data_IF_028967679553
#
_entry.id   IF_028967679553
#
_cell.length_a   1.000
_cell.length_b   1.000
_cell.length_c   1.000
_cell.angle_alpha   90.00
_cell.angle_beta   90.00
_cell.angle_gamma   90.00
#
_symmetry.space_group_name_H-M   'P 1'
#
loop_
_entity.id
_entity.type
_entity.pdbx_description
1 polymer ?
#
# COMPACT_ATOMS: atom_id res chain seq x y z
N UNK A 1 51.00 7.61 -15.36
CA UNK A 1 50.72 7.34 -16.67
C UNK A 1 51.65 8.56 -17.44
N UNK A 2 53.03 7.98 -17.73
CA UNK A 2 53.98 9.08 -18.33
C UNK A 2 53.43 9.57 -19.69
N UNK A 3 53.25 10.90 -20.28
CA UNK A 3 52.92 11.15 -21.49
C UNK A 3 54.27 11.30 -22.29
N UNK A 4 54.25 10.32 -23.41
CA UNK A 4 55.23 10.60 -24.10
C UNK A 4 54.84 11.90 -24.81
N UNK A 5 56.08 12.87 -24.50
CA UNK A 5 56.12 13.96 -25.41
C UNK A 5 56.74 13.57 -27.36
N UNK A 6 55.24 13.82 -27.89
CA UNK A 6 55.42 13.60 -29.62
C UNK A 6 55.69 14.40 -30.01
N UNK A 7 56.83 14.85 -30.64
CA UNK A 7 57.48 15.36 -31.52
C UNK A 7 56.88 15.77 -32.87
N UNK A 8 55.99 14.54 -33.27
CA UNK A 8 55.67 14.54 -34.61
C UNK A 8 53.83 14.89 -34.53
N UNK A 9 52.92 15.91 -35.63
CA UNK A 9 51.55 15.78 -35.58
C UNK A 9 51.06 13.92 -35.91
N UNK A 10 49.81 14.15 -35.22
CA UNK A 10 49.49 12.70 -35.29
C UNK A 10 48.69 12.55 -36.96
N UNK A 11 48.89 11.07 -36.48
CA UNK A 11 48.59 10.37 -38.37
C UNK A 11 47.98 9.42 -38.26
N UNK A 12 46.86 8.94 -39.28
CA UNK A 12 46.30 8.03 -39.42
C UNK A 12 46.85 6.46 -38.73
N UNK A 13 48.20 6.33 -39.58
CA UNK A 13 49.07 5.09 -39.50
C UNK A 13 49.41 5.44 -37.95
N UNK A 14 50.12 6.50 -37.17
CA UNK A 14 50.25 6.03 -36.26
C UNK A 14 49.19 6.12 -34.76
N UNK A 15 47.67 6.46 -35.06
CA UNK A 15 46.64 5.64 -34.42
C UNK A 15 46.02 4.37 -34.80
N UNK A 16 46.62 3.85 -35.94
CA UNK A 16 46.33 2.46 -36.12
C UNK A 16 47.27 1.58 -35.26
N UNK A 17 48.80 2.03 -35.26
CA UNK A 17 49.31 1.08 -34.49
C UNK A 17 49.74 1.59 -33.13
N UNK A 18 48.57 2.09 -32.52
CA UNK A 18 48.25 2.65 -31.27
C UNK A 18 47.49 1.52 -30.32
N UNK A 19 48.49 0.90 -29.71
CA UNK A 19 47.82 0.24 -28.23
C UNK A 19 47.73 0.36 -27.05
N UNK A 20 47.29 -0.78 -26.20
CA UNK A 20 47.41 -0.63 -25.13
C UNK A 20 48.50 0.39 -24.10
N UNK A 21 49.74 -0.62 -24.78
CA UNK A 21 50.87 -0.52 -23.67
C UNK A 21 51.50 0.97 -24.18
N UNK A 22 51.45 1.49 -25.14
CA UNK A 22 51.85 3.11 -25.28
C UNK A 22 50.98 4.08 -24.76
N UNK A 23 49.73 4.18 -24.38
CA UNK A 23 49.18 5.01 -23.46
C UNK A 23 48.17 6.29 -23.97
N UNK A 24 48.61 7.35 -23.97
CA UNK A 24 47.64 8.43 -24.41
C UNK A 24 48.97 9.00 -25.51
N UNK A 25 48.62 9.46 -26.31
CA UNK A 25 49.05 10.11 -27.47
C UNK A 25 48.29 11.44 -28.11
N UNK A 26 49.33 13.00 -27.89
CA UNK A 26 48.24 13.89 -28.20
C UNK A 26 48.92 14.52 -29.14
N UNK A 27 48.27 15.45 -30.06
CA UNK A 27 48.32 16.27 -31.27
C UNK A 27 49.25 17.09 -30.83
N UNK A 28 49.91 17.69 -31.84
CA UNK A 28 50.56 19.15 -31.63
C UNK A 28 50.49 19.89 -32.36
N UNK A 29 51.10 21.72 -32.50
CA UNK A 29 51.07 22.83 -33.23
C UNK A 29 49.07 23.45 -32.61
N UNK A 30 48.48 23.48 -34.08
CA UNK A 30 47.20 24.25 -33.90
C UNK A 30 45.92 22.74 -33.22
N UNK A 31 46.49 21.86 -33.55
CA UNK A 31 45.53 20.77 -32.85
C UNK A 31 45.92 20.30 -31.51
N UNK A 32 47.11 21.08 -30.59
CA UNK A 32 47.07 21.04 -29.36
C UNK A 32 46.06 20.53 -28.70
N UNK A 33 45.32 19.72 -27.43
CA UNK A 33 44.29 19.35 -26.71
C UNK A 33 43.90 18.33 -26.84
N UNK A 34 43.93 17.58 -28.14
CA UNK A 34 43.41 16.54 -28.87
C UNK A 34 44.49 15.77 -28.68
N UNK A 35 43.52 14.58 -28.11
CA UNK A 35 44.63 13.02 -27.31
C UNK A 35 43.84 11.74 -27.57
N UNK A 36 44.33 10.78 -28.31
CA UNK A 36 43.84 9.80 -28.52
C UNK A 36 44.68 8.98 -27.30
N UNK A 37 43.84 7.79 -26.98
CA UNK A 37 44.27 6.82 -25.82
C UNK A 37 43.22 5.23 -26.12
N UNK A 38 44.42 4.14 -26.43
CA UNK A 38 43.87 2.71 -26.57
C UNK A 38 43.40 2.20 -25.25
N UNK A 39 41.88 1.98 -24.92
CA UNK A 39 41.42 1.43 -23.73
C UNK A 39 41.95 -0.14 -24.07
N UNK A 40 41.35 -0.79 -23.00
CA UNK A 40 42.11 -1.94 -22.74
C UNK A 40 41.35 -3.06 -23.45
N UNK A 41 40.44 -2.43 -24.09
CA UNK A 41 39.60 -3.52 -25.23
C UNK A 41 39.98 -3.39 -26.64
N UNK A 42 41.14 -2.51 -26.89
CA UNK A 42 41.31 -2.18 -27.78
C UNK A 42 40.57 -0.75 -28.66
N UNK A 43 39.52 -0.21 -27.99
CA UNK A 43 39.02 0.91 -28.46
C UNK A 43 39.56 2.25 -28.13
N UNK A 44 40.30 2.82 -29.56
CA UNK A 44 40.67 4.17 -29.59
C UNK A 44 39.80 5.47 -29.54
N UNK A 45 39.87 6.35 -28.50
CA UNK A 45 39.01 7.23 -28.39
C UNK A 45 39.91 8.61 -28.43
N UNK A 46 39.43 9.32 -28.90
CA UNK A 46 39.52 10.59 -29.11
C UNK A 46 38.86 11.58 -27.94
N UNK A 47 40.05 12.42 -27.70
CA UNK A 47 39.19 13.07 -26.21
C UNK A 47 40.21 14.52 -26.42
N UNK A 48 39.45 15.67 -26.00
CA UNK A 48 39.79 17.11 -26.17
C UNK A 48 39.91 17.60 -24.71
N UNK A 49 41.58 17.99 -24.22
CA UNK A 49 41.92 18.29 -22.68
C UNK A 49 42.29 19.79 -23.10
N UNK A 50 41.34 20.62 -22.15
CA UNK A 50 41.46 21.77 -21.96
C UNK A 50 41.11 22.39 -20.65
N UNK A 51 41.79 23.83 -20.06
CA UNK A 51 41.59 24.37 -18.89
C UNK A 51 40.18 25.16 -19.09
N UNK A 52 39.59 25.15 -18.20
CA UNK A 52 38.13 25.03 -18.04
C UNK A 52 37.96 26.86 -18.38
N UNK A 53 37.25 27.38 -18.82
CA UNK A 53 37.07 29.21 -18.32
C UNK A 53 36.23 29.30 -17.02
N UNK A 54 35.51 28.45 -16.59
CA UNK A 54 34.21 28.54 -15.95
C UNK A 54 35.50 28.16 -14.41
N UNK A 55 35.68 27.51 -14.20
CA UNK A 55 36.31 26.77 -13.07
C UNK A 55 37.83 26.87 -12.57
N UNK A 56 38.39 28.53 -12.60
CA UNK A 56 39.25 28.32 -12.34
C UNK A 56 40.74 28.37 -13.19
N UNK A 57 40.61 27.39 -14.49
CA UNK A 57 41.27 27.00 -15.06
C UNK A 57 41.35 25.34 -14.53
N UNK A 58 41.04 24.50 -14.13
CA UNK A 58 40.76 23.32 -13.82
C UNK A 58 40.57 22.66 -15.23
N UNK A 59 41.80 21.32 -15.09
CA UNK A 59 42.07 20.86 -16.19
C UNK A 59 40.31 20.22 -16.72
N UNK A 60 39.98 20.07 -17.39
CA UNK A 60 38.59 19.50 -18.18
C UNK A 60 39.04 18.59 -19.36
N UNK A 61 38.17 17.54 -19.26
CA UNK A 61 38.43 16.91 -20.88
C UNK A 61 37.06 15.88 -21.13
N UNK A 62 36.97 16.16 -22.85
CA UNK A 62 35.91 16.14 -23.79
C UNK A 62 35.94 14.97 -24.23
N UNK A 63 35.20 13.79 -24.34
CA UNK A 63 35.40 13.17 -24.95
C UNK A 63 34.42 12.91 -27.02
N UNK A 64 35.11 13.01 -27.91
CA UNK A 64 34.93 13.86 -28.84
C UNK A 64 34.12 12.02 -29.84
N UNK A 65 34.88 10.99 -29.56
CA UNK A 65 34.66 10.07 -30.71
C UNK A 65 35.36 8.88 -30.47
N UNK A 66 35.08 7.83 -31.17
CA UNK A 66 35.98 6.27 -31.46
C UNK A 66 36.65 6.58 -32.73
N UNK A 67 37.62 6.24 -32.85
CA UNK A 67 38.13 5.65 -34.08
C UNK A 67 38.10 3.83 -34.42
N UNK A 68 37.47 4.12 -35.70
CA UNK A 68 37.76 4.62 -37.11
C UNK A 68 36.05 5.08 -37.22
N UNK A 69 35.35 5.35 -36.23
CA UNK A 69 33.97 5.86 -36.48
C UNK A 69 34.24 7.51 -36.74
N UNK A 70 34.68 7.90 -35.83
CA UNK A 70 35.60 9.43 -36.08
C UNK A 70 36.95 9.69 -36.51
N UNK A 71 37.29 10.21 -38.13
CA UNK A 71 38.31 10.34 -38.61
C UNK A 71 39.24 10.91 -37.74
N UNK A 72 40.40 11.03 -38.06
CA UNK A 72 41.32 12.36 -37.39
C UNK A 72 41.12 13.13 -38.11
N UNK A 73 40.54 14.05 -39.29
CA UNK A 73 40.17 14.73 -39.61
C UNK A 73 38.80 15.48 -38.84
N UNK A 74 38.01 14.90 -38.56
CA UNK A 74 36.56 14.84 -38.10
C UNK A 74 36.65 15.72 -36.84
N UNK A 75 37.92 14.62 -36.04
CA UNK A 75 38.28 14.88 -34.63
C UNK A 75 39.02 16.55 -34.68
N UNK A 76 39.89 16.94 -35.83
CA UNK A 76 40.63 18.16 -35.52
C UNK A 76 39.54 18.94 -36.08
N UNK A 77 38.21 19.02 -36.93
CA UNK A 77 37.23 19.99 -37.04
C UNK A 77 36.29 20.24 -35.57
N UNK A 78 35.74 18.86 -35.02
CA UNK A 78 35.72 19.22 -33.42
C UNK A 78 36.49 19.80 -32.90
N UNK A 79 37.68 19.99 -32.47
CA UNK A 79 38.67 20.30 -31.79
C UNK A 79 38.66 21.57 -31.72
N UNK A 80 38.52 22.33 -33.28
CA UNK A 80 38.39 23.58 -33.98
C UNK A 80 37.44 24.43 -33.27
N UNK A 81 36.18 23.75 -33.24
CA UNK A 81 34.69 24.11 -32.60
C UNK A 81 34.69 24.13 -31.06
N UNK A 82 35.55 23.39 -30.41
CA UNK A 82 35.33 23.57 -28.66
C UNK A 82 36.53 24.51 -28.34
N UNK A 83 37.27 24.66 -29.32
CA UNK A 83 38.62 25.99 -29.22
C UNK A 83 37.87 27.09 -29.29
N UNK A 84 37.43 27.52 -30.32
CA UNK A 84 36.67 28.73 -30.76
C UNK A 84 35.38 28.80 -29.65
N UNK A 85 34.43 27.97 -28.70
CA UNK A 85 33.96 28.25 -27.95
C UNK A 85 34.46 28.48 -26.47
N UNK A 86 35.85 27.74 -26.35
CA UNK A 86 36.64 28.12 -25.22
C UNK A 86 36.91 29.81 -24.94
N UNK A 87 37.73 29.92 -26.10
CA UNK A 87 38.13 31.13 -26.88
C UNK A 87 36.95 32.51 -26.63
N UNK A 88 36.19 32.25 -26.54
CA UNK A 88 34.66 32.76 -26.40
C UNK A 88 34.66 32.65 -25.19
N UNK A 89 34.83 32.45 -24.31
CA UNK A 89 34.84 31.91 -22.70
C UNK A 89 33.71 31.35 -22.34
N UNK A 90 32.93 29.97 -23.58
CA UNK A 90 32.01 29.16 -22.78
C UNK A 90 33.34 28.03 -22.47
N UNK A 91 32.73 27.48 -21.86
CA UNK A 91 32.91 25.64 -21.36
C UNK A 91 32.00 24.98 -22.39
N UNK A 92 33.38 24.35 -23.47
CA UNK A 92 32.37 23.67 -23.79
C UNK A 92 31.66 22.37 -23.16
N UNK A 93 32.25 21.66 -22.25
CA UNK A 93 32.22 20.91 -21.77
C UNK A 93 30.64 21.24 -20.68
N UNK A 94 30.56 22.19 -20.00
CA UNK A 94 29.14 22.75 -19.63
C UNK A 94 28.01 22.87 -20.54
N UNK A 95 28.22 23.19 -22.23
CA UNK A 95 27.53 23.52 -22.45
C UNK A 95 27.13 22.65 -23.62
N UNK A 96 27.63 21.46 -23.47
CA UNK A 96 27.38 19.83 -24.04
C UNK A 96 26.26 19.29 -23.05
N UNK A 97 26.90 19.52 -21.76
CA UNK A 97 25.79 19.24 -20.92
C UNK A 97 24.38 19.62 -20.73
N UNK A 98 24.30 20.81 -20.77
CA UNK A 98 22.91 21.68 -20.96
C UNK A 98 22.22 21.36 -22.66
N UNK A 99 22.57 21.23 -23.42
CA UNK A 99 22.05 20.46 -24.33
C UNK A 99 21.69 19.12 -24.33
N UNK A 100 22.31 18.73 -23.80
CA UNK A 100 21.59 17.05 -23.69
C UNK A 100 20.57 17.22 -22.54
N UNK A 101 20.74 17.63 -21.32
CA UNK A 101 19.66 18.33 -20.21
C UNK A 101 18.33 18.89 -20.88
N UNK A 102 18.86 19.53 -22.11
CA UNK A 102 17.56 20.21 -23.12
C UNK A 102 16.86 19.12 -23.59
N UNK A 103 17.81 18.60 -24.32
CA UNK A 103 17.36 17.43 -25.22
C UNK A 103 16.31 16.50 -24.59
N UNK A 104 17.34 16.21 -22.77
CA UNK A 104 16.37 15.23 -22.22
C UNK A 104 14.87 16.05 -21.66
N UNK A 105 14.83 16.75 -21.67
CA UNK A 105 13.62 17.49 -20.99
C UNK A 105 12.69 17.99 -22.26
N UNK A 106 12.85 18.10 -23.48
CA UNK A 106 12.16 18.14 -24.62
C UNK A 106 11.48 16.37 -24.66
N UNK A 107 12.56 15.46 -24.94
CA UNK A 107 11.69 14.38 -24.90
C UNK A 107 10.80 13.36 -23.76
N UNK A 108 11.15 14.16 -22.65
CA UNK A 108 10.32 13.71 -21.59
C UNK A 108 9.03 14.57 -21.49
N UNK A 109 9.01 16.01 -22.46
CA UNK A 109 7.93 16.44 -22.48
C UNK A 109 7.09 15.92 -23.84
N UNK A 110 7.79 15.72 -24.90
CA UNK A 110 7.33 14.61 -25.72
C UNK A 110 6.61 13.31 -25.05
N UNK A 111 7.05 12.68 -24.38
CA UNK A 111 6.47 11.53 -23.83
C UNK A 111 5.78 11.53 -23.19
N UNK A 112 5.23 13.03 -22.05
CA UNK A 112 4.09 13.42 -21.34
C UNK A 112 3.08 13.93 -22.06
N UNK A 113 2.90 14.32 -23.20
CA UNK A 113 1.90 14.62 -23.61
C UNK A 113 1.47 13.28 -24.58
N UNK A 114 2.16 12.17 -24.72
CA UNK A 114 1.34 10.86 -25.06
C UNK A 114 0.91 10.26 -24.07
N UNK A 115 1.47 10.25 -23.25
CA UNK A 115 1.22 9.35 -21.50
C UNK A 115 -0.79 9.70 -21.20
N UNK A 116 -1.18 8.67 -21.05
CA UNK A 116 -2.68 9.31 -20.91
C UNK A 116 -2.70 8.56 -19.19
N UNK A 117 -3.68 9.04 -18.53
CA UNK A 117 -4.09 8.95 -16.85
C UNK A 117 -4.00 7.50 -16.53
N UNK A 118 -4.22 6.39 -17.57
CA UNK A 118 -4.75 5.10 -17.36
C UNK A 118 -3.58 4.22 -17.37
N UNK A 119 -2.58 5.28 -18.44
CA UNK A 119 -1.12 4.49 -18.12
C UNK A 119 -0.21 4.61 -16.67
N UNK A 120 -0.56 5.74 -15.88
CA UNK A 120 -0.26 5.88 -14.70
C UNK A 120 -0.88 5.24 -13.64
N UNK A 121 -2.37 4.99 -13.90
CA UNK A 121 -2.73 3.60 -12.75
C UNK A 121 -2.40 2.59 -13.14
N UNK A 122 -2.40 2.00 -14.35
CA UNK A 122 -1.83 0.70 -14.44
C UNK A 122 -0.25 0.56 -14.08
N UNK A 123 0.65 1.27 -14.33
CA UNK A 123 1.73 1.02 -14.11
C UNK A 123 1.72 1.36 -12.11
N UNK A 124 1.24 2.16 -11.47
CA UNK A 124 0.71 1.62 -9.66
C UNK A 124 0.36 0.71 -9.44
N UNK A 125 -0.48 0.23 -10.40
CA UNK A 125 -1.64 -1.31 -9.89
C UNK A 125 -0.38 -2.70 -10.33
N UNK A 126 0.34 -2.56 -11.26
CA UNK A 126 1.21 -3.29 -11.96
C UNK A 126 2.53 -3.83 -11.09
N UNK A 127 2.88 -2.10 -10.91
CA UNK A 127 4.83 -2.43 -10.14
C UNK A 127 4.42 -1.66 -8.53
N UNK A 128 3.64 -1.62 -7.97
CA UNK A 128 2.95 -1.46 -6.54
C UNK A 128 2.27 -2.14 -6.12
N UNK A 129 1.16 -2.19 -6.22
CA UNK A 129 -0.25 -2.30 -5.58
C UNK A 129 -0.32 -4.28 -5.97
N UNK A 130 -0.38 -4.77 -6.57
CA UNK A 130 -0.44 -6.10 -6.88
C UNK A 130 0.86 -7.08 -6.99
N UNK A 131 0.70 -8.11 -6.83
CA UNK A 131 1.72 -9.57 -6.79
C UNK A 131 2.34 -9.33 -8.37
N UNK A 132 3.33 -9.46 -8.08
CA UNK A 132 4.03 -9.67 -9.67
C UNK A 132 5.19 -10.77 -9.47
N UNK A 133 5.42 -11.22 -10.68
CA UNK A 133 6.47 -11.77 -10.78
C UNK A 133 7.94 -11.15 -11.41
N UNK A 134 9.13 -11.78 -10.72
CA UNK A 134 10.65 -10.77 -11.41
C UNK A 134 11.15 -11.88 -12.64
N UNK A 135 11.81 -10.69 -13.15
CA UNK A 135 12.78 -11.56 -14.19
C UNK A 135 12.92 -13.21 -14.04
N UNK A 136 13.30 -13.76 -12.61
CA UNK A 136 13.64 -14.63 -12.38
C UNK A 136 12.73 -15.68 -11.99
N UNK A 137 11.23 -15.15 -12.46
CA UNK A 137 10.53 -15.88 -11.59
C UNK A 137 9.84 -16.02 -10.37
N UNK A 138 10.96 -15.19 -9.45
CA UNK A 138 10.41 -15.01 -8.19
C UNK A 138 9.12 -14.36 -8.01
N UNK A 139 8.26 -14.34 -7.51
CA UNK A 139 6.89 -13.81 -6.86
C UNK A 139 7.07 -12.81 -5.62
N UNK A 140 6.93 -11.48 -6.15
CA UNK A 140 7.13 -10.52 -5.68
C UNK A 140 5.71 -9.89 -5.03
N UNK A 141 5.37 -9.44 -3.36
CA UNK A 141 4.10 -9.57 -3.16
C UNK A 141 3.97 -8.01 -3.24
N UNK A 142 2.90 -7.88 -3.69
CA UNK A 142 2.35 -6.51 -3.90
C UNK A 142 2.22 -5.74 -2.65
N UNK A 143 2.11 -4.37 -2.56
CA UNK A 143 2.01 -3.40 -0.66
C UNK A 143 0.51 -3.89 -0.48
N UNK A 144 -0.11 -4.75 -1.13
CA UNK A 144 -1.66 -5.00 -0.97
C UNK A 144 -1.90 -6.21 -0.49
N UNK A 145 -2.56 -6.79 0.10
CA UNK A 145 -2.84 -8.14 0.27
C UNK A 145 -4.18 -8.35 -0.73
N UNK A 146 -4.76 -9.68 -1.07
CA UNK A 146 -5.51 -9.71 -2.66
C UNK A 146 -6.36 -9.20 -2.53
N UNK A 147 -6.88 -9.05 -1.50
CA UNK A 147 -8.59 -8.37 -1.42
C UNK A 147 -8.50 -7.13 -1.59
N UNK A 148 -7.35 -6.31 -0.91
CA UNK A 148 -7.04 -5.17 -1.16
C UNK A 148 -6.83 -4.70 -2.46
N UNK A 149 -5.39 -5.72 -2.80
CA UNK A 149 -5.24 -5.21 -4.74
C UNK A 149 -6.99 -4.99 -5.72
N UNK A 150 -7.67 -5.91 -5.53
CA UNK A 150 -8.55 -6.14 -5.65
C UNK A 150 -9.88 -4.93 -5.63
N UNK A 151 -9.77 -4.30 -4.66
CA UNK A 151 -10.30 -2.90 -4.49
C UNK A 151 -9.98 -1.74 -4.88
N UNK A 152 -8.64 -1.73 -4.78
CA UNK A 152 -7.80 -0.48 -5.41
C UNK A 152 -7.90 -0.58 -6.99
N UNK A 153 -7.81 -1.72 -7.75
CA UNK A 153 -8.23 -1.74 -8.97
C UNK A 153 -9.21 -1.51 -9.41
N UNK A 154 -10.56 -2.28 -8.72
CA UNK A 154 -11.78 -1.43 -9.05
C UNK A 154 -12.29 -0.38 -8.82
N UNK A 155 -11.40 0.45 -7.71
CA UNK A 155 -12.03 1.72 -7.22
C UNK A 155 -11.14 2.78 -8.14
N UNK A 156 -9.91 2.57 -8.83
CA UNK A 156 -9.03 3.57 -9.93
C UNK A 156 -9.78 2.96 -11.40
N UNK A 157 -10.40 1.92 -11.58
CA UNK A 157 -10.97 1.65 -13.03
C UNK A 157 -12.37 1.89 -13.10
N UNK A 158 -13.31 1.96 -12.30
CA UNK A 158 -14.17 2.32 -12.24
C UNK A 158 -14.65 3.48 -12.37
N UNK A 159 -13.95 4.38 -11.43
CA UNK A 159 -14.05 5.70 -11.39
C UNK A 159 -13.14 6.43 -12.01
N UNK A 160 -11.69 6.39 -12.18
CA UNK A 160 -10.92 7.02 -12.76
C UNK A 160 -10.45 6.56 -14.26
N UNK A 161 -10.29 5.53 -14.26
CA UNK A 161 -9.83 4.83 -15.91
C UNK A 161 -10.86 4.83 -16.83
N UNK A 162 -12.64 4.46 -16.49
CA UNK A 162 -13.44 4.60 -17.30
C UNK A 162 -14.14 6.48 -17.72
N UNK A 163 -13.86 6.98 -16.47
CA UNK A 163 -14.20 8.39 -17.23
C UNK A 163 -13.09 9.14 -17.75
N UNK A 164 -11.50 9.23 -16.89
CA UNK A 164 -10.79 10.05 -17.77
C UNK A 164 -9.12 9.54 -17.96
N UNK A 165 -9.82 8.37 -17.87
CA UNK A 165 -8.24 7.79 -18.62
C UNK A 165 -7.61 7.83 -19.57
N UNK A 166 -8.16 8.24 -20.86
CA UNK A 166 -8.18 8.44 -22.05
C UNK A 166 -7.14 9.61 -22.09
N UNK A 167 -7.24 11.06 -21.30
CA UNK A 167 -7.01 11.96 -21.36
C UNK A 167 -5.18 12.18 -21.36
N UNK A 168 -4.88 13.10 -21.57
CA UNK A 168 -3.39 13.03 -21.30
C UNK A 168 -3.07 13.40 -19.91
N UNK A 169 -1.94 13.27 -19.33
CA UNK A 169 -1.50 13.51 -18.29
C UNK A 169 -1.29 14.91 -18.22
N UNK A 170 -0.52 15.70 -19.11
CA UNK A 170 -0.24 17.03 -19.16
C UNK A 170 -1.37 17.75 -19.38
N UNK A 171 -2.66 17.48 -19.94
CA UNK A 171 -3.64 18.42 -19.84
C UNK A 171 -4.45 17.97 -18.77
N UNK A 172 -4.72 16.60 -18.05
CA UNK A 172 -5.28 16.35 -16.49
C UNK A 172 -4.86 17.35 -15.56
N UNK A 173 -5.68 18.21 -15.12
CA UNK A 173 -4.74 19.49 -14.18
C UNK A 173 -6.12 19.36 -12.69
N UNK A 174 -5.57 20.21 -11.78
CA UNK A 174 -6.27 20.46 -10.67
C UNK A 174 -7.86 19.97 -10.82
N UNK A 175 -8.45 20.89 -11.51
CA UNK A 175 -9.66 21.22 -11.36
C UNK A 175 -10.24 20.03 -11.91
N UNK A 176 -10.11 19.13 -12.73
CA UNK A 176 -10.52 17.78 -13.61
C UNK A 176 -10.59 17.18 -12.66
N UNK A 177 -9.58 16.95 -11.95
CA UNK A 177 -9.77 15.98 -10.74
C UNK A 177 -10.58 16.02 -9.97
N UNK A 178 -10.97 17.79 -9.32
CA UNK A 178 -11.72 18.13 -8.03
C UNK A 178 -13.51 18.44 -8.76
N UNK A 179 -13.50 18.26 -10.50
CA UNK A 179 -14.76 17.75 -11.27
C UNK A 179 -15.10 16.12 -10.74
N UNK A 180 -13.84 15.52 -11.29
CA UNK A 180 -13.89 14.28 -10.82
C UNK A 180 -14.44 13.38 -9.41
N UNK A 181 -13.75 13.75 -8.62
CA UNK A 181 -14.41 13.65 -7.32
C UNK A 181 -15.82 14.38 -6.74
N UNK A 182 -15.93 15.55 -7.70
CA UNK A 182 -17.37 16.49 -6.95
C UNK A 182 -18.79 15.39 -7.47
N UNK A 183 -18.22 14.63 -8.83
CA UNK A 183 -19.09 13.87 -9.70
C UNK A 183 -19.35 12.31 -8.80
N UNK A 184 -18.40 12.15 -8.17
CA UNK A 184 -18.65 11.07 -7.61
C UNK A 184 -19.42 11.34 -5.82
N UNK A 185 -19.12 12.77 -5.26
CA UNK A 185 -19.89 13.02 -4.45
C UNK A 185 -21.12 13.33 -4.17
N UNK A 186 -21.16 13.81 -5.59
CA UNK A 186 -22.83 14.13 -6.02
C UNK A 186 -23.50 13.18 -6.28
N UNK A 187 -22.91 11.82 -6.33
CA UNK A 187 -24.04 10.88 -6.62
C UNK A 187 -24.34 9.52 -5.36
N UNK A 188 -23.89 10.51 -4.38
CA UNK A 188 -23.89 10.35 -2.84
C UNK A 188 -23.14 9.03 -2.18
N UNK A 189 -21.50 9.16 -2.68
CA UNK A 189 -20.22 8.64 -2.73
C UNK A 189 -18.98 9.25 -2.11
N UNK A 190 -19.13 10.05 -0.41
CA UNK A 190 -18.45 11.04 -0.49
C UNK A 190 -17.08 10.01 -0.09
N UNK A 191 -17.42 8.82 1.18
CA UNK A 191 -16.23 7.96 1.07
C UNK A 191 -15.45 7.18 0.08
N UNK A 192 -16.17 7.40 -1.20
CA UNK A 192 -15.46 6.30 -2.16
C UNK A 192 -14.99 7.30 -2.84
N UNK A 193 -15.38 8.79 -2.90
CA UNK A 193 -14.82 9.68 -3.30
C UNK A 193 -13.11 9.80 -3.13
N UNK A 194 -13.26 9.86 -1.81
CA UNK A 194 -11.52 10.08 -0.74
C UNK A 194 -10.92 8.65 -0.68
N UNK A 195 -11.74 7.92 -1.37
CA UNK A 195 -10.50 6.93 -1.23
C UNK A 195 -10.20 6.49 -2.70
N UNK A 196 -10.91 7.35 -3.79
CA UNK A 196 -10.00 7.62 -5.25
C UNK A 196 -8.74 8.48 -5.46
N UNK A 197 -9.84 9.40 -4.50
CA UNK A 197 -8.76 11.02 -4.67
C UNK A 197 -7.20 10.50 -3.98
N UNK A 198 -7.43 9.53 -3.02
CA UNK A 198 -6.03 9.26 -2.13
C UNK A 198 -5.12 7.95 -3.75
N UNK A 199 -5.64 7.35 -3.68
CA UNK A 199 -5.31 5.85 -4.87
C UNK A 199 -4.49 6.68 -5.72
N UNK A 200 -5.53 7.57 -6.36
CA UNK A 200 -5.01 8.85 -7.41
C UNK A 200 -3.89 9.48 -7.28
N UNK A 201 -4.00 10.13 -6.17
CA UNK A 201 -2.88 11.46 -5.75
C UNK A 201 -1.49 10.03 -5.90
N UNK A 202 -1.91 8.87 -4.89
CA UNK A 202 -0.83 7.59 -4.34
C UNK A 202 -0.27 7.24 -6.08
N UNK A 203 -0.71 7.03 -7.30
CA UNK A 203 -0.72 6.46 -8.15
C UNK A 203 0.58 7.67 -9.51
N UNK A 204 0.08 8.65 -8.96
CA UNK A 204 0.84 10.09 -9.45
C UNK A 204 2.59 10.16 -8.80
N UNK A 205 1.70 10.12 -7.58
CA UNK A 205 3.98 10.24 -6.67
C UNK A 205 4.41 9.13 -7.01
N UNK A 206 3.66 7.70 -7.21
CA UNK A 206 4.71 6.63 -7.38
C UNK A 206 5.12 6.94 -9.05
N UNK A 207 4.51 7.19 -9.86
CA UNK A 207 4.77 7.53 -11.20
C UNK A 207 5.98 8.55 -11.19
N UNK A 208 5.78 9.35 -10.22
CA UNK A 208 7.22 10.25 -10.25
C UNK A 208 8.15 9.77 -9.43
N UNK A 209 8.19 9.00 -8.77
CA UNK A 209 9.34 7.93 -8.04
C UNK A 209 9.74 7.05 -9.05
N UNK A 210 9.25 6.53 -10.01
CA UNK A 210 9.54 5.73 -10.91
C UNK A 210 10.23 6.37 -12.37
N UNK A 211 10.27 7.63 -12.28
CA UNK A 211 11.04 8.52 -13.14
C UNK A 211 10.06 8.39 -14.51
N UNK A 212 8.77 7.77 -14.67
CA UNK A 212 8.06 7.83 -15.18
C UNK A 212 7.46 9.14 -15.95
N UNK A 213 7.20 9.81 -14.54
CA UNK A 213 6.85 11.50 -14.85
C UNK A 213 8.08 11.88 -14.18
N UNK A 214 8.34 13.40 -14.95
CA UNK A 214 9.40 14.62 -14.78
C UNK A 214 9.38 14.59 -12.65
N UNK A 215 10.35 14.49 -11.99
CA UNK A 215 10.74 14.89 -10.69
C UNK A 215 9.74 16.29 -10.53
N UNK A 216 10.12 17.35 -11.05
CA UNK A 216 9.04 18.70 -10.97
C UNK A 216 7.93 18.57 -11.58
N UNK A 217 7.10 17.24 -12.06
CA UNK A 217 5.94 17.00 -11.88
C UNK A 217 4.77 17.63 -11.01
N UNK A 218 4.28 18.40 -11.04
CA UNK A 218 2.70 18.79 -10.10
C UNK A 218 1.84 17.49 -10.09
N UNK A 219 1.62 17.01 -8.99
CA UNK A 219 0.43 15.83 -8.63
C UNK A 219 -0.86 16.57 -8.67
N UNK A 220 -1.67 16.10 -9.60
CA UNK A 220 -3.15 17.12 -9.92
C UNK A 220 -4.03 16.73 -8.38
N UNK A 221 -3.91 15.57 -8.49
CA UNK A 221 -4.51 14.93 -6.93
C UNK A 221 -4.35 15.27 -5.85
N UNK A 222 -2.47 15.36 -5.70
CA UNK A 222 -2.23 16.00 -4.58
C UNK A 222 -3.05 17.41 -4.11
N UNK A 223 -2.72 18.53 -4.93
CA UNK A 223 -3.68 19.42 -4.81
C UNK A 223 -4.79 19.56 -5.04
N UNK A 224 -5.53 18.90 -5.52
CA UNK A 224 -7.03 18.64 -5.37
C UNK A 224 -7.43 17.80 -3.92
N UNK A 225 -6.68 17.15 -3.44
CA UNK A 225 -6.83 16.45 -2.07
C UNK A 225 -6.81 17.69 -1.23
N UNK A 226 -6.01 18.98 -1.00
CA UNK A 226 -5.78 20.10 -0.13
C UNK A 226 -6.73 20.94 -0.85
N UNK A 227 -7.40 20.70 -1.83
CA UNK A 227 -8.75 21.99 -2.01
C UNK A 227 -9.74 21.15 -1.03
N UNK A 228 -9.98 20.14 -1.33
CA UNK A 228 -11.53 19.47 -0.67
C UNK A 228 -10.78 20.01 1.05
N UNK A 229 -9.53 19.54 1.55
CA UNK A 229 -9.30 19.39 2.92
C UNK A 229 -9.45 21.40 2.97
N UNK A 230 -9.37 22.33 2.37
CA UNK A 230 -9.30 23.50 2.75
C UNK A 230 -10.92 23.83 2.90
N UNK A 231 -11.72 23.71 1.62
CA UNK A 231 -13.16 23.62 1.62
C UNK A 231 -13.45 22.97 2.73
N UNK A 232 -13.08 21.91 3.68
CA UNK A 232 -13.78 21.19 5.03
C UNK A 232 -14.31 20.18 4.63
N UNK A 233 -14.34 19.86 2.89
CA UNK A 233 -15.40 18.73 2.65
C UNK A 233 -15.11 17.22 3.15
N UNK A 234 -16.52 16.15 4.12
CA UNK A 234 -15.72 15.23 4.21
C UNK A 234 -15.77 14.20 3.48
N UNK A 235 -14.37 13.71 3.31
CA UNK A 235 -14.33 12.48 2.16
C UNK A 235 -13.88 11.13 3.22
N UNK A 236 -14.48 11.20 4.47
CA UNK A 236 -13.83 10.21 4.89
C UNK A 236 -15.20 10.08 5.82
N UNK A 237 -15.30 8.18 6.19
CA UNK A 237 -16.57 7.99 6.86
C UNK A 237 -16.44 8.41 8.08
N UNK A 238 -17.42 8.52 9.07
CA UNK A 238 -17.11 8.65 10.76
C UNK A 238 -17.13 7.76 11.38
N UNK A 239 -15.93 7.68 11.85
CA UNK A 239 -15.92 6.46 12.99
C UNK A 239 -16.91 6.29 13.72
N UNK A 240 -17.77 5.24 13.76
CA UNK A 240 -18.77 5.16 14.79
C UNK A 240 -18.28 5.17 16.03
N UNK A 241 -19.08 5.19 16.58
CA UNK A 241 -18.79 5.31 18.40
C UNK A 241 -19.90 4.98 19.12
N UNK A 242 -20.89 3.80 17.98
CA UNK A 242 -21.58 3.13 18.32
C UNK A 242 -21.57 2.10 19.32
N UNK A 243 -21.65 2.27 20.74
CA UNK A 243 -21.34 0.82 21.83
C UNK A 243 -23.25 0.82 22.33
N UNK A 244 -23.53 -0.66 22.68
CA UNK A 244 -25.05 -1.31 23.09
C UNK A 244 -24.98 -0.75 24.50
N UNK A 245 -25.68 -0.62 25.02
CA UNK A 245 -25.85 -0.16 26.44
C UNK A 245 -26.82 -1.77 26.77
N UNK A 246 -26.66 -1.75 28.34
CA UNK A 246 -27.42 -3.46 28.88
C UNK A 246 -29.02 -3.34 28.09
N UNK A 247 -29.62 -2.47 28.49
CA UNK A 247 -30.82 -3.12 28.03
C UNK A 247 -31.21 -3.27 26.68
N UNK A 248 -30.19 -2.66 25.63
CA UNK A 248 -29.64 -3.15 24.10
C UNK A 248 -29.39 -4.58 24.16
N UNK A 249 -28.69 -4.67 24.91
CA UNK A 249 -27.71 -6.15 25.35
C UNK A 249 -28.69 -7.48 25.65
N UNK A 250 -29.37 -6.98 26.45
CA UNK A 250 -30.69 -7.77 26.88
C UNK A 250 -31.29 -8.51 25.73
N UNK A 251 -32.05 -7.08 25.04
CA UNK A 251 -32.71 -7.48 24.10
C UNK A 251 -32.03 -8.14 22.81
N UNK A 252 -30.75 -7.60 22.65
CA UNK A 252 -30.16 -8.68 21.28
C UNK A 252 -30.07 -10.00 21.26
N UNK A 253 -29.58 -10.53 23.21
CA UNK A 253 -29.08 -11.49 23.61
C UNK A 253 -30.36 -12.36 23.44
N UNK A 254 -31.66 -12.16 23.54
CA UNK A 254 -32.84 -12.88 23.82
C UNK A 254 -33.57 -12.66 22.13
N UNK A 255 -33.09 -11.55 21.11
CA UNK A 255 -33.47 -11.84 20.03
C UNK A 255 -32.53 -12.57 19.24
N UNK A 256 -31.71 -12.28 19.08
CA UNK A 256 -30.16 -13.16 18.40
C UNK A 256 -31.18 -14.60 18.03
N UNK A 257 -31.44 -15.75 18.81
CA UNK A 257 -31.68 -17.07 18.94
C UNK A 257 -32.49 -16.98 17.76
N UNK A 258 -34.03 -16.16 17.66
CA UNK A 258 -34.70 -15.94 16.92
C UNK A 258 -35.05 -15.29 15.69
N UNK A 259 -33.84 -14.74 15.36
CA UNK A 259 -33.63 -13.54 14.53
C UNK A 259 -33.43 -14.48 12.84
N UNK A 260 -33.78 -13.45 12.04
CA UNK A 260 -33.71 -13.70 10.80
C UNK A 260 -32.15 -13.97 9.86
N UNK A 261 -31.30 -14.25 10.76
CA UNK A 261 -29.81 -14.60 10.63
C UNK A 261 -29.83 -15.93 10.29
N UNK A 262 -28.77 -16.63 9.26
CA UNK A 262 -28.47 -17.92 9.26
C UNK A 262 -27.76 -18.43 10.58
N UNK A 263 -27.70 -19.81 11.49
CA UNK A 263 -27.20 -20.54 12.30
C UNK A 263 -25.97 -20.15 12.51
N UNK A 264 -25.18 -20.07 10.91
CA UNK A 264 -23.59 -19.76 11.00
C UNK A 264 -23.30 -18.00 11.13
N UNK A 265 -24.70 -17.10 10.36
CA UNK A 265 -24.14 -15.82 11.42
C UNK A 265 -24.89 -15.47 12.73
N UNK A 266 -25.53 -16.53 13.35
CA UNK A 266 -25.83 -16.49 14.27
C UNK A 266 -24.25 -16.49 15.55
N UNK A 267 -23.70 -17.66 15.23
CA UNK A 267 -23.02 -18.11 15.43
C UNK A 267 -21.62 -17.28 15.53
N UNK A 268 -21.40 -16.50 14.60
CA UNK A 268 -20.34 -15.46 14.40
C UNK A 268 -20.89 -14.63 15.33
N UNK A 269 -21.79 -13.91 15.19
CA UNK A 269 -22.36 -12.79 16.18
C UNK A 269 -22.15 -13.07 18.05
N UNK A 270 -22.54 -14.34 18.03
CA UNK A 270 -22.16 -14.77 19.76
C UNK A 270 -20.77 -14.94 19.78
N UNK A 271 -19.99 -16.03 19.29
CA UNK A 271 -18.33 -15.68 19.05
C UNK A 271 -17.49 -14.23 19.53
N UNK A 272 -18.23 -13.31 18.38
CA UNK A 272 -17.74 -12.08 18.33
C UNK A 272 -18.02 -10.69 20.19
N UNK A 273 -19.48 -11.47 20.57
CA UNK A 273 -19.64 -11.03 21.90
C UNK A 273 -18.48 -11.57 22.80
N UNK A 274 -18.74 -13.30 22.77
CA UNK A 274 -17.59 -13.34 23.55
C UNK A 274 -16.20 -13.55 23.58
N UNK A 275 -15.52 -13.61 22.57
CA UNK A 275 -14.09 -13.09 22.45
C UNK A 275 -13.91 -11.61 21.92
N UNK A 276 -14.46 -10.60 21.21
CA UNK A 276 -14.05 -9.57 21.04
C UNK A 276 -13.63 -9.59 19.68
N UNK A 277 -13.36 -10.80 18.54
CA UNK A 277 -12.81 -10.94 17.86
C UNK A 277 -13.36 -10.04 16.66
N UNK A 278 -12.53 -9.54 15.80
CA UNK A 278 -13.65 -9.24 14.14
C UNK A 278 -14.41 -10.20 13.59
N UNK A 279 -15.86 -9.60 13.61
CA UNK A 279 -16.53 -10.88 12.79
C UNK A 279 -15.78 -11.75 11.41
N UNK A 280 -14.67 -10.42 10.83
CA UNK A 280 -13.93 -11.05 9.66
C UNK A 280 -13.35 -12.50 9.66
N UNK A 281 -12.82 -12.23 11.16
CA UNK A 281 -11.34 -13.36 11.65
C UNK A 281 -12.38 -14.76 11.82
N UNK A 282 -13.60 -14.27 12.81
CA UNK A 282 -14.47 -15.71 12.89
C UNK A 282 -14.90 -15.78 11.31
N UNK A 283 -15.60 -15.40 10.61
CA UNK A 283 -15.91 -15.89 9.63
C UNK A 283 -15.45 -17.34 8.89
N UNK A 284 -13.98 -16.59 8.56
CA UNK A 284 -12.99 -17.87 8.18
C UNK A 284 -12.53 -19.15 8.87
N UNK A 285 -12.89 -19.54 10.28
CA UNK A 285 -12.99 -19.86 11.34
C UNK A 285 -12.45 -21.79 10.71
N UNK A 286 -11.16 -22.29 11.14
CA UNK A 286 -11.51 -23.35 10.60
C UNK A 286 -11.34 -24.47 12.01
N UNK A 287 -11.68 -25.93 12.59
CA UNK A 287 -11.95 -26.13 13.36
C UNK A 287 -10.18 -27.02 13.78
N UNK A 288 -9.21 -26.64 13.42
CA UNK A 288 -7.93 -27.35 13.37
C UNK A 288 -6.99 -26.04 13.98
N UNK A 289 -7.59 -24.99 14.03
CA UNK A 289 -7.90 -23.55 14.85
C UNK A 289 -8.09 -23.40 15.92
N UNK A 290 -8.97 -23.81 17.22
CA UNK A 290 -9.51 -24.55 18.05
C UNK A 290 -8.79 -25.52 18.64
N UNK A 291 -8.08 -25.38 19.91
CA UNK A 291 -7.67 -26.09 20.52
C UNK A 291 -8.84 -26.01 22.13
N UNK A 292 -9.01 -26.90 22.08
CA UNK A 292 -10.26 -27.03 22.96
C UNK A 292 -9.91 -27.24 24.57
N UNK A 293 -8.32 -28.03 24.35
CA UNK A 293 -7.99 -28.07 25.89
C UNK A 293 -7.52 -26.87 26.61
N UNK A 294 -6.41 -26.66 25.59
CA UNK A 294 -6.23 -25.05 26.01
C UNK A 294 -7.45 -23.93 25.92
N UNK A 295 -8.18 -23.87 25.45
CA UNK A 295 -8.92 -22.93 25.37
C UNK A 295 -8.99 -22.01 24.76
N UNK A 296 -8.32 -22.12 23.46
CA UNK A 296 -8.03 -21.05 22.82
C UNK A 296 -8.10 -21.41 21.23
N UNK A 297 -8.06 -20.08 20.15
CA UNK A 297 -8.12 -20.07 18.84
C UNK A 297 -7.27 -19.39 18.34
N UNK A 298 -6.11 -20.07 17.38
CA UNK A 298 -5.26 -19.69 17.10
C UNK A 298 -5.43 -18.82 15.49
N UNK A 299 -5.78 -17.72 15.40
CA UNK A 299 -6.00 -17.02 14.40
C UNK A 299 -4.48 -16.72 13.37
N UNK A 300 -4.21 -17.87 12.34
CA UNK A 300 -2.66 -17.49 11.74
C UNK A 300 -2.64 -16.40 11.19
N UNK A 301 -3.32 -15.39 10.61
CA UNK A 301 -3.63 -13.92 9.69
C UNK A 301 -4.45 -13.03 10.11
N UNK A 302 -4.25 -12.34 10.85
CA UNK A 302 -5.28 -11.01 11.27
C UNK A 302 -5.21 -9.90 10.29
N UNK A 303 -6.03 -9.37 10.16
CA UNK A 303 -6.24 -7.56 9.62
C UNK A 303 -4.59 -7.40 9.41
N UNK A 304 -4.07 -7.04 10.37
CA UNK A 304 -2.74 -6.76 10.80
C UNK A 304 -1.55 -7.27 10.20
N UNK A 305 -1.79 -8.50 9.89
CA UNK A 305 -0.59 -9.44 9.40
C UNK A 305 -0.30 -10.24 10.53
N UNK A 306 -0.39 -10.13 12.12
CA UNK A 306 0.41 -11.02 12.83
C UNK A 306 -0.74 -12.54 13.49
N UNK A 307 0.21 -13.55 13.20
CA UNK A 307 -0.85 -14.47 14.27
C UNK A 307 -1.33 -13.54 15.87
N UNK A 308 -2.08 -14.68 16.22
CA UNK A 308 -2.20 -15.09 17.68
C UNK A 308 -2.88 -15.84 18.29
N UNK A 309 -2.80 -15.93 19.47
CA UNK A 309 -4.11 -16.75 19.87
C UNK A 309 -5.46 -15.82 20.84
N UNK A 310 -6.39 -16.63 20.71
CA UNK A 310 -7.49 -15.49 21.17
C UNK A 310 -7.77 -16.91 22.36
N UNK A 311 -8.21 -16.23 23.23
CA UNK A 311 -8.93 -17.17 24.50
C UNK A 311 -10.16 -17.30 24.33
N UNK A 312 -10.78 -18.35 24.66
CA UNK A 312 -11.59 -18.87 24.33
C UNK A 312 -12.42 -19.10 26.02
N UNK A 313 -14.24 -18.09 26.31
CA UNK A 313 -14.36 -18.33 27.61
C UNK A 313 -14.80 -19.65 27.73
N UNK A 314 -15.60 -20.64 28.82
CA UNK A 314 -16.13 -21.73 29.37
C UNK A 314 -17.66 -21.80 28.42
N UNK A 315 -18.27 -20.55 28.18
CA UNK A 315 -19.67 -20.59 27.44
C UNK A 315 -19.67 -20.92 26.00
N UNK A 316 -18.27 -20.21 25.51
CA UNK A 316 -18.16 -20.38 24.45
C UNK A 316 -17.84 -21.81 23.44
N UNK A 317 -16.95 -22.36 24.51
CA UNK A 317 -16.33 -23.59 24.46
C UNK A 317 -17.14 -24.92 24.43
N UNK A 318 -17.98 -24.67 25.23
CA UNK A 318 -19.50 -25.48 25.55
C UNK A 318 -20.23 -25.71 24.08
N UNK A 319 -20.59 -24.32 23.97
CA UNK A 319 -21.42 -24.08 22.52
C UNK A 319 -20.69 -24.49 21.36
N UNK A 320 -19.01 -24.74 21.18
CA UNK A 320 -18.65 -25.00 19.93
C UNK A 320 -18.28 -26.41 20.17
N UNK A 321 -18.28 -27.10 20.98
CA UNK A 321 -18.45 -28.52 21.20
C UNK A 321 -20.14 -28.79 20.72
N UNK A 322 -21.19 -28.42 21.47
CA UNK A 322 -22.29 -28.64 20.67
C UNK A 322 -22.34 -28.78 19.38
N UNK A 323 -22.26 -27.15 19.12
CA UNK A 323 -21.60 -26.70 17.17
C UNK A 323 -21.39 -27.45 16.42
N UNK A 324 -20.28 -28.24 16.70
CA UNK A 324 -19.23 -29.04 16.23
C UNK A 324 -20.28 -30.70 15.76
N UNK A 325 -21.20 -30.80 16.46
CA UNK A 325 -22.23 -32.13 16.37
C UNK A 325 -22.93 -31.64 16.30
N UNK A 326 -23.67 -30.68 15.97
CA UNK A 326 -25.55 -30.59 15.26
C UNK A 326 -25.38 -29.64 14.08
N UNK A 327 -24.43 -28.83 13.91
CA UNK A 327 -23.81 -27.94 12.67
C UNK A 327 -24.10 -29.15 11.34
N UNK A 328 -24.61 -28.67 10.38
CA UNK A 328 -24.89 -29.37 8.59
C UNK A 328 -24.19 -28.32 7.85
N UNK A 329 -23.44 -28.87 7.29
CA UNK A 329 -22.89 -30.81 6.68
C UNK A 329 -21.28 -30.35 7.86
N UNK A 330 -21.56 -31.37 8.90
CA UNK A 330 -21.21 -31.81 10.09
C UNK A 330 -19.44 -32.36 9.66
N UNK A 331 -19.41 -32.73 8.34
CA UNK A 331 -17.79 -33.44 7.39
C UNK A 331 -17.40 -32.00 7.62
N UNK A 332 -17.39 -30.46 7.63
CA UNK A 332 -16.67 -29.23 6.71
C UNK A 332 -15.43 -29.38 7.72
N UNK A 333 -14.79 -28.74 7.34
CA UNK A 333 -13.44 -28.47 8.55
C UNK A 333 -13.51 -26.65 8.43
N UNK A 334 -14.42 -25.87 8.25
CA UNK A 334 -14.50 -24.61 8.23
C UNK A 334 -15.79 -25.09 9.73
N UNK A 335 -15.52 -23.82 10.62
CA UNK A 335 -16.88 -23.43 11.79
C UNK A 335 -18.10 -23.04 11.58
N UNK A 336 -17.81 -22.00 10.50
CA UNK A 336 -18.92 -21.42 9.45
C UNK A 336 -19.03 -21.40 8.05
N UNK A 337 -19.36 -22.75 7.70
CA UNK A 337 -19.30 -23.07 5.97
C UNK A 337 -20.55 -22.34 5.38
N UNK A 338 -20.47 -22.18 4.08
CA UNK A 338 -21.25 -22.05 2.54
C UNK A 338 -21.98 -23.27 2.53
N UNK A 339 -23.32 -23.22 2.49
CA UNK A 339 -24.14 -24.52 2.67
C UNK A 339 -24.25 -25.18 0.89
N UNK A 340 -23.93 -24.39 -0.40
CA UNK A 340 -23.26 -24.24 -1.20
C UNK A 340 -22.21 -24.78 -2.02
N UNK A 341 -21.36 -24.45 -0.54
CA UNK A 341 -19.46 -25.31 -0.69
C UNK A 341 -18.87 -25.49 0.16
N UNK A 342 -19.26 -25.95 1.12
CA UNK A 342 -19.18 -26.18 2.83
C UNK A 342 -17.66 -26.78 2.73
N UNK A 343 -17.39 -27.29 1.29
CA UNK A 343 -15.67 -27.63 1.92
C UNK A 343 -14.72 -26.62 1.61
N UNK A 344 -15.15 -25.79 0.80
CA UNK A 344 -14.53 -24.83 0.69
C UNK A 344 -14.95 -23.38 0.62
N UNK A 345 -15.47 -22.77 0.94
CA UNK A 345 -16.19 -21.42 1.27
C UNK A 345 -17.03 -21.29 2.82
N UNK A 346 -16.57 -20.40 3.27
CA UNK A 346 -17.18 -20.16 4.70
C UNK A 346 -18.32 -18.65 4.38
N UNK A 347 -18.94 -18.42 5.05
CA UNK A 347 -20.10 -17.15 5.35
C UNK A 347 -18.48 -15.87 5.20
N UNK A 348 -18.99 -15.04 4.85
CA UNK A 348 -18.66 -13.58 4.36
C UNK A 348 -18.57 -12.51 5.23
N UNK A 349 -17.75 -11.74 5.72
CA UNK A 349 -18.22 -10.41 6.32
C UNK A 349 -19.39 -9.30 6.09
N UNK A 350 -19.35 -9.29 4.60
CA UNK A 350 -20.10 -8.75 3.42
C UNK A 350 -21.71 -9.40 3.49
N UNK A 351 -21.47 -10.77 3.47
CA UNK A 351 -23.48 -11.00 3.93
C UNK A 351 -23.97 -10.82 5.11
N UNK A 352 -22.92 -10.86 6.56
CA UNK A 352 -23.46 -10.11 7.42
C UNK A 352 -24.23 -9.01 7.16
N UNK A 353 -23.39 -8.10 6.81
CA UNK A 353 -23.66 -6.25 6.77
C UNK A 353 -25.00 -6.64 5.81
N UNK A 354 -25.11 -7.53 4.53
CA UNK A 354 -25.78 -7.17 3.66
C UNK A 354 -27.14 -7.97 3.91
N UNK A 355 -27.05 -8.79 5.00
CA UNK A 355 -28.45 -9.30 5.71
C UNK A 355 -29.12 -8.41 6.98
N UNK A 356 -28.30 -7.71 7.71
CA UNK A 356 -28.33 -6.70 8.79
C UNK A 356 -29.26 -5.82 8.19
N UNK A 357 -28.50 -5.50 6.99
CA UNK A 357 -29.49 -3.82 5.75
C UNK A 357 -30.82 -5.06 5.41
N UNK A 358 -30.53 -5.77 4.95
CA UNK A 358 -32.24 -6.78 4.55
C UNK A 358 -33.62 -6.38 5.74
N UNK A 359 -32.70 -6.84 6.50
CA UNK A 359 -34.02 -7.12 7.73
C UNK A 359 -34.20 -5.26 8.27
N UNK A 360 -33.87 -4.98 8.14
CA UNK A 360 -33.86 -3.24 8.46
C UNK A 360 -35.09 -2.77 7.45
N UNK A 361 -34.46 -3.36 6.06
CA UNK A 361 -35.35 -2.85 5.14
C UNK A 361 -37.32 -3.65 5.01
N UNK A 362 -36.70 -5.08 5.98
CA UNK A 362 -38.27 -5.72 5.89
C UNK A 362 -38.66 -5.56 7.57
N UNK A 363 -37.94 -4.44 8.25
CA UNK A 363 -38.45 -4.15 9.65
C UNK A 363 -38.74 -5.74 10.53
N UNK A 364 -37.64 -6.28 9.79
CA UNK A 364 -37.75 -7.70 10.88
C UNK A 364 -36.38 -7.32 11.53
N UNK A 365 -35.39 -6.16 11.50
CA UNK A 365 -34.86 -6.15 12.85
C UNK A 365 -35.15 -5.86 13.75
N UNK A 366 -34.04 -6.01 15.11
CA UNK A 366 -34.72 -5.64 16.63
C UNK A 366 -34.67 -4.36 16.39
N UNK A 367 -35.85 -3.81 17.24
CA UNK A 367 -36.03 -2.27 17.28
C UNK A 367 -35.40 -1.90 18.66
N UNK A 368 -34.09 -1.09 18.12
CA UNK A 368 -32.85 -0.62 18.68
C UNK A 368 -32.18 0.31 17.91
N UNK A 369 -31.38 1.30 18.58
CA UNK A 369 -31.05 1.99 17.72
C UNK A 369 -30.04 1.18 16.72
N UNK A 370 -29.85 1.87 15.63
CA UNK A 370 -28.84 1.64 14.36
C UNK A 370 -27.04 1.04 14.97
N UNK A 371 -26.80 -0.37 14.72
CA UNK A 371 -26.06 -1.17 15.40
C UNK A 371 -25.37 -2.01 13.81
N UNK A 372 -24.16 -2.51 14.11
CA UNK A 372 -23.70 -3.42 12.81
C UNK A 372 -22.74 -4.11 13.60
N UNK A 373 -22.72 -5.17 13.01
CA UNK A 373 -21.69 -6.34 13.93
C UNK A 373 -20.59 -6.03 14.57
N UNK A 374 -19.74 -5.17 14.27
CA UNK A 374 -18.36 -4.36 14.50
C UNK A 374 -18.85 -3.63 16.37
N UNK A 375 -20.20 -3.09 16.14
CA UNK A 375 -20.27 -2.33 17.37
C UNK A 375 -20.81 -3.36 18.27
N UNK A 376 -20.58 -4.77 18.41
CA UNK A 376 -20.39 -5.99 19.15
C UNK A 376 -18.85 -5.61 20.08
N UNK A 377 -18.51 -5.78 18.97
CA UNK A 377 -16.86 -6.11 19.36
C UNK A 377 -16.54 -4.44 20.12
N UNK A 378 -17.02 -3.14 19.43
CA UNK A 378 -16.58 -2.15 20.59
C UNK A 378 -17.80 -2.36 22.05
N UNK A 379 -18.89 -2.78 21.96
CA UNK A 379 -19.10 -3.13 22.84
C UNK A 379 -18.43 -4.25 24.32
N UNK A 380 -17.51 -4.89 23.69
CA UNK A 380 -16.93 -5.87 24.28
C UNK A 380 -15.64 -4.88 24.76
N UNK A 381 -15.33 -4.29 24.16
CA UNK A 381 -13.74 -2.96 24.55
C UNK A 381 -14.76 -2.56 26.04
N UNK A 382 -15.80 -1.66 25.72
CA UNK A 382 -16.28 -0.92 26.29
C UNK A 382 -16.80 -1.25 27.96
N UNK A 383 -17.24 -2.62 27.76
CA UNK A 383 -17.63 -3.29 28.98
C UNK A 383 -16.43 -3.90 29.90
N UNK A 384 -15.48 -4.43 29.08
CA UNK A 384 -14.34 -4.92 29.75
C UNK A 384 -13.86 -3.66 30.65
N UNK A 385 -13.69 -2.43 29.95
CA UNK A 385 -13.14 -1.08 30.78
C UNK A 385 -14.24 -0.34 31.99
N UNK A 386 -15.09 -0.94 31.91
CA UNK A 386 -16.73 -1.11 32.57
C UNK A 386 -16.36 -1.75 34.05
N UNK A 387 -15.93 -2.80 33.36
CA UNK A 387 -15.66 -3.99 34.81
C UNK A 387 -14.40 -3.49 35.48
N UNK A 388 -13.25 -2.97 34.41
CA UNK A 388 -12.03 -2.52 35.63
C UNK A 388 -11.24 -3.40 34.92
N UNK A 389 -10.91 -3.73 33.62
CA UNK A 389 -9.87 -4.59 33.05
C UNK A 389 -9.09 -3.29 32.81
N UNK A 390 -7.70 -3.61 33.14
CA UNK A 390 -6.60 -2.98 32.91
C UNK A 390 -6.57 -2.56 30.77
N UNK A 391 -6.32 -1.31 30.47
CA UNK A 391 -6.07 -1.00 29.40
C UNK A 391 -5.74 -2.11 28.21
N UNK A 392 -4.52 -2.22 28.92
CA UNK A 392 -3.25 -3.03 28.02
C UNK A 392 -4.13 -4.42 27.59
N UNK A 393 -4.56 -4.76 28.91
CA UNK A 393 -5.17 -6.53 28.58
C UNK A 393 -6.42 -6.27 27.88
N UNK A 394 -7.47 -5.40 27.60
CA UNK A 394 -8.19 -5.27 26.71
C UNK A 394 -8.26 -4.56 25.51
N UNK A 395 -6.55 -4.05 25.59
CA UNK A 395 -6.32 -4.21 24.09
C UNK A 395 -5.66 -5.47 23.13
N UNK A 396 -5.19 -6.01 24.36
CA UNK A 396 -4.43 -7.34 24.17
C UNK A 396 -5.66 -8.48 23.58
N UNK A 397 -7.01 -8.34 24.47
CA UNK A 397 -8.16 -9.30 23.55
C UNK A 397 -8.24 -9.00 22.31
N UNK A 398 -8.54 -7.94 22.15
CA UNK A 398 -8.92 -7.26 20.81
C UNK A 398 -7.55 -7.19 19.67
N UNK A 399 -6.61 -8.01 19.58
CA UNK A 399 -5.58 -8.31 19.33
C UNK A 399 -4.98 -6.69 18.22
N UNK A 400 -4.88 -5.53 19.37
CA UNK A 400 -4.21 -4.52 18.91
C UNK A 400 -2.70 -4.26 19.18
N UNK A 401 -1.71 -4.30 18.26
CA UNK A 401 -0.50 -4.27 19.02
C UNK A 401 -0.50 -2.54 19.46
N UNK A 402 0.01 -2.85 20.28
CA UNK A 402 0.50 -1.05 21.24
C UNK A 402 1.40 -0.74 20.17
N UNK A 403 1.35 0.56 20.58
CA UNK A 403 2.22 1.73 19.24
C UNK A 403 3.33 2.20 20.03
N UNK A 404 4.66 2.81 19.16
CA UNK A 404 5.30 3.89 19.50
C UNK A 404 6.56 2.75 20.56
N UNK A 405 7.17 3.41 21.70
CA UNK A 405 8.13 2.64 22.28
C UNK A 405 7.24 1.48 22.91
N UNK A 406 6.23 1.61 23.52
CA UNK A 406 5.55 0.25 24.47
C UNK A 406 5.63 -1.21 23.61
N UNK A 407 5.45 -1.11 22.17
CA UNK A 407 5.24 -1.80 21.41
C UNK A 407 6.31 -2.55 20.87
N UNK A 408 7.87 -1.96 21.14
CA UNK A 408 8.91 -2.33 20.88
C UNK A 408 9.38 -3.11 22.00
N UNK A 409 9.09 -2.81 23.40
CA UNK A 409 9.75 -3.18 24.61
C UNK A 409 8.48 -4.48 25.46
N UNK A 410 7.10 -3.84 24.86
CA UNK A 410 6.57 -4.85 25.85
C UNK A 410 5.89 -5.76 24.82
N UNK A 411 6.73 -7.01 25.39
CA UNK A 411 6.05 -8.29 23.87
C UNK A 411 5.43 -9.49 24.83
N UNK A 412 5.01 -8.77 26.22
CA UNK A 412 3.79 -10.17 27.29
C UNK A 412 2.55 -9.53 26.17
N UNK A 413 1.98 -10.89 26.20
CA UNK A 413 0.63 -10.95 25.48
C UNK A 413 -0.51 -11.04 26.08
N UNK A 414 -0.37 -10.90 27.41
CA UNK A 414 -1.76 -10.96 28.84
C UNK A 414 -2.38 -12.47 28.47
N UNK A 415 -2.24 -13.61 27.84
CA UNK A 415 -3.39 -14.40 27.55
C UNK A 415 -3.76 -15.06 28.94
N UNK A 416 -3.32 -15.22 29.87
CA UNK A 416 -3.79 -15.81 31.11
C UNK A 416 -5.15 -14.52 31.52
N UNK A 417 -4.57 -13.02 31.73
CA UNK A 417 -5.43 -12.04 32.13
C UNK A 417 -6.60 -11.37 31.16
N UNK A 418 -5.78 -12.34 29.56
CA UNK A 418 -7.32 -12.05 28.66
C UNK A 418 -8.45 -13.30 29.15
N UNK A 419 -8.30 -14.36 29.22
CA UNK A 419 -8.72 -15.55 29.82
C UNK A 419 -9.52 -14.95 30.49
N UNK A 420 -8.68 -14.54 31.62
CA UNK A 420 -9.68 -14.26 33.12
C UNK A 420 -11.40 -13.34 33.23
N UNK A 421 -10.57 -11.84 32.19
CA UNK A 421 -11.21 -11.05 32.09
C UNK A 421 -12.51 -11.18 31.11
N UNK A 422 -12.22 -11.77 29.65
CA UNK A 422 -13.25 -12.62 29.02
C UNK A 422 -14.34 -13.19 29.72
N UNK A 423 -13.92 -14.12 30.86
CA UNK A 423 -14.69 -15.02 31.38
C UNK A 423 -15.78 -14.33 32.44
N UNK A 424 -15.04 -13.47 32.79
CA UNK A 424 -15.99 -12.37 33.91
C UNK A 424 -16.73 -11.29 32.71
N UNK A 425 -16.37 -10.71 31.62
CA UNK A 425 -17.13 -10.88 30.36
C UNK A 425 -18.86 -11.61 30.19
N UNK A 426 -18.08 -12.90 30.22
CA UNK A 426 -19.05 -13.89 29.38
C UNK A 426 -19.96 -14.09 30.65
N UNK A 427 -19.81 -14.34 31.69
CA UNK A 427 -20.58 -14.13 33.13
C UNK A 427 -21.31 -13.34 32.96
N UNK A 428 -20.74 -12.29 32.93
CA UNK A 428 -21.71 -10.59 33.36
C UNK A 428 -22.72 -10.91 32.13
N UNK A 429 -22.48 -11.58 30.88
CA UNK A 429 -23.67 -11.77 29.58
C UNK A 429 -24.86 -12.53 30.15
N UNK A 430 -23.78 -13.89 30.82
CA UNK A 430 -25.47 -14.86 31.46
C UNK A 430 -25.92 -13.97 32.65
N UNK A 431 -25.83 -13.22 33.78
CA UNK A 431 -26.26 -12.49 34.17
C UNK A 431 -27.42 -11.54 33.42
N UNK A 432 -26.85 -10.86 33.05
CA UNK A 432 -28.00 -10.06 31.80
C UNK A 432 -29.04 -10.65 30.73
N UNK A 433 -28.45 -11.96 30.58
CA UNK A 433 -29.33 -12.81 29.92
C UNK A 433 -30.21 -13.09 30.85
N UNK A 434 -30.34 -13.57 31.88
CA UNK A 434 -31.01 -14.45 33.22
C UNK A 434 -31.85 -13.32 33.96
N UNK A 435 -31.34 -12.06 33.71
CA UNK A 435 -31.97 -10.71 35.01
C UNK A 435 -33.15 -10.59 34.31
N UNK A 436 -33.89 -10.78 33.25
CA UNK A 436 -35.18 -10.81 32.73
C UNK A 436 -36.02 -11.57 33.45
N UNK A 437 -36.07 -12.98 34.03
CA UNK A 437 -36.51 -14.21 34.35
C UNK A 437 -36.72 -13.80 35.83
N UNK A 438 -36.36 -12.61 36.79
CA UNK A 438 -36.52 -12.99 38.11
C UNK A 438 -35.54 -13.51 38.77
N UNK A 439 -35.13 -14.34 38.46
CA UNK A 439 -33.87 -15.10 38.95
C UNK A 439 -32.41 -15.11 39.29
N UNK A 440 -31.74 -13.84 39.91
CA UNK A 440 -30.72 -13.77 40.22
C UNK A 440 -30.47 -12.73 41.48
N UNK A 441 -30.84 -13.04 42.53
CA UNK A 441 -30.20 -11.87 43.65
C UNK A 441 -28.82 -12.39 43.48
N UNK A 442 -28.26 -11.14 42.98
CA UNK A 442 -26.88 -10.93 42.57
C UNK A 442 -26.01 -10.89 44.07
N UNK A 443 -25.31 -11.77 44.77
CA UNK A 443 -24.47 -11.60 45.51
C UNK A 443 -23.61 -11.05 45.01
N UNK A 444 -23.02 -9.66 45.75
CA UNK A 444 -22.35 -9.15 45.82
C UNK A 444 -21.16 -9.11 46.70
N UNK A 445 -20.12 -9.89 46.14
CA UNK A 445 -18.77 -10.10 46.96
C UNK A 445 -17.79 -9.04 46.80
N UNK A 446 -18.13 -8.08 48.04
CA UNK A 446 -17.24 -7.42 48.85
C UNK A 446 -15.89 -7.95 48.63
#
# INVERSE_FOLDING_TARGET
MVESKNSKPLTNRAIEALTTKKGVVADIGENRGLRIACGKTGRKTFTYRFRSPENEGKITQIKLGVFPELSLEQARIKLREFKAMRDAGICPKAELDRIEEERRKSEQKGNIKQTKVKDIVDLYLKQYVEDRVNAVGKRIRGARKPKGQKEVRRTLYVDVVNTVGNCSVSNFKKNDVVSLIQGIIDRGAPVQAGSVLRELSSAYDFAISMDFLPEDFVNPALLALNTFKMRKVKLTCTKGKRVLDHSELIKVLHWLPTSGFTDNQKGILKLTLWTGCRTGELCGLKWKQIDFDKGTIFLEETKNGNSRYVQVVSQALVWLKQWQHTRLPSKSPLVFPLRSDWKRRHVVQKQLSENMWRMRQNNTMISIPQWTAHDLRRTVRTELARLGCPTSVAEAVLGHSPKGIEGTYNLHRYENECREWLQRWADFLDELFYSEYGVFQVSRVS
#
